data_IF_265293419480
#
_entry.id   IF_265293419480
#
_cell.length_a   1.000
_cell.length_b   1.000
_cell.length_c   1.000
_cell.angle_alpha   90.00
_cell.angle_beta   90.00
_cell.angle_gamma   90.00
#
_symmetry.space_group_name_H-M   'P 1'
#
loop_
_entity.id
_entity.type
_entity.pdbx_description
1 polymer ?
#
# COMPACT_ATOMS: atom_id res chain seq x y z
N UNK A 1 46.70 12.19 26.54
CA UNK A 1 46.14 11.38 25.55
C UNK A 1 44.80 11.23 26.09
N UNK A 2 43.81 11.59 24.78
CA UNK A 2 42.51 11.90 24.98
C UNK A 2 42.14 11.21 23.80
N UNK A 3 41.07 10.07 24.25
CA UNK A 3 40.29 9.44 23.80
C UNK A 3 39.78 9.27 22.14
N UNK A 4 39.87 8.79 21.21
CA UNK A 4 38.92 9.40 20.40
C UNK A 4 38.35 7.78 19.88
N UNK A 5 37.00 7.76 20.16
CA UNK A 5 35.74 6.45 20.02
C UNK A 5 35.38 6.52 18.34
N UNK A 6 35.92 5.86 18.01
CA UNK A 6 35.19 5.06 16.43
C UNK A 6 34.11 5.65 16.17
N UNK A 7 33.79 7.32 15.42
CA UNK A 7 32.77 7.33 15.04
C UNK A 7 31.33 6.22 14.38
N UNK A 8 30.83 6.15 14.66
CA UNK A 8 29.54 5.28 14.11
C UNK A 8 29.00 6.23 12.90
N UNK A 9 29.82 6.16 11.85
CA UNK A 9 28.85 6.12 10.39
C UNK A 9 27.42 6.12 10.06
N UNK A 10 26.52 7.06 10.30
CA UNK A 10 25.39 6.46 9.66
C UNK A 10 25.27 5.77 8.44
N UNK A 11 23.96 5.14 8.40
CA UNK A 11 24.04 4.06 7.15
C UNK A 11 24.30 5.01 5.62
N UNK A 12 25.09 4.33 4.98
CA UNK A 12 24.88 5.31 3.48
C UNK A 12 22.88 4.70 2.94
N UNK A 13 22.64 6.24 2.63
CA UNK A 13 20.78 5.70 2.04
C UNK A 13 21.48 4.82 0.78
N UNK A 14 20.79 3.65 1.22
CA UNK A 14 20.31 2.80 0.10
C UNK A 14 20.80 1.17 0.59
N UNK A 15 21.51 0.83 1.29
CA UNK A 15 22.12 -0.44 1.49
C UNK A 15 21.29 -1.39 2.51
N UNK A 16 20.12 -1.28 3.20
CA UNK A 16 19.66 -1.94 3.86
C UNK A 16 19.02 -2.73 2.85
N UNK A 17 18.02 -4.49 3.69
CA UNK A 17 17.27 -5.11 3.01
C UNK A 17 15.98 -4.40 2.46
N UNK A 18 15.32 -4.63 1.49
CA UNK A 18 13.91 -4.27 1.39
C UNK A 18 13.07 -4.48 2.26
N UNK A 19 12.53 -3.36 2.99
CA UNK A 19 11.22 -3.29 3.87
C UNK A 19 10.28 -4.27 2.90
N UNK A 20 9.98 -5.38 3.28
CA UNK A 20 9.17 -6.07 3.10
C UNK A 20 7.36 -5.42 3.33
N UNK A 21 6.24 -5.36 2.10
CA UNK A 21 4.93 -4.87 2.60
C UNK A 21 4.15 -5.62 1.97
N UNK A 22 2.79 -5.24 2.73
CA UNK A 22 1.70 -6.23 2.21
C UNK A 22 1.10 -5.16 1.66
N UNK A 23 0.29 -5.18 0.76
CA UNK A 23 -0.73 -4.27 -0.06
C UNK A 23 -2.12 -5.31 0.00
N UNK A 24 -3.57 -4.54 -0.18
CA UNK A 24 -4.06 -5.06 -0.05
C UNK A 24 -5.65 -4.13 -1.48
N UNK A 25 -5.58 -5.21 -2.56
CA UNK A 25 -7.00 -5.18 -3.34
C UNK A 25 -8.21 -5.40 -2.78
N UNK A 26 -8.77 -4.56 -2.03
CA UNK A 26 -10.35 -4.91 -1.47
C UNK A 26 -11.17 -4.21 -2.52
N UNK A 27 -12.03 -5.72 -2.44
CA UNK A 27 -12.79 -5.19 -3.06
C UNK A 27 -14.56 -5.30 -2.14
N UNK A 28 -15.59 -4.27 -2.63
CA UNK A 28 -16.65 -4.52 -1.74
C UNK A 28 -17.42 -5.04 -2.89
N UNK A 29 -18.77 -5.08 -2.54
CA UNK A 29 -20.24 -6.12 -3.28
C UNK A 29 -20.20 -5.36 -4.54
N UNK A 30 -19.58 -4.42 -4.67
CA UNK A 30 -20.15 -3.24 -6.41
C UNK A 30 -18.80 -3.56 -7.04
N UNK A 31 -17.91 -4.52 -6.79
CA UNK A 31 -16.46 -4.17 -7.41
C UNK A 31 -15.33 -3.23 -7.47
N UNK A 32 -15.41 -2.46 -6.20
CA UNK A 32 -15.12 -1.70 -6.23
C UNK A 32 -13.69 -1.64 -5.78
N UNK A 33 -12.73 -1.29 -5.82
CA UNK A 33 -11.38 -0.78 -5.34
C UNK A 33 -11.06 0.16 -3.85
N UNK A 34 -11.17 -0.32 -2.88
CA UNK A 34 -10.66 0.61 -1.97
C UNK A 34 -9.13 1.34 -1.98
N UNK A 35 -9.50 2.39 -2.44
CA UNK A 35 -7.73 3.38 -1.94
C UNK A 35 -7.72 4.83 -1.07
N UNK A 36 -6.38 5.11 -0.37
CA UNK A 36 -6.39 5.93 0.60
C UNK A 36 -5.98 6.99 -0.23
N UNK A 37 -6.02 7.98 -0.43
CA UNK A 37 -5.24 8.92 -0.63
C UNK A 37 -4.51 10.09 0.03
N UNK A 38 -3.23 10.20 -0.27
CA UNK A 38 -1.83 10.52 0.45
C UNK A 38 -1.55 11.80 -0.35
N UNK A 39 -0.91 12.47 0.68
CA UNK A 39 -0.11 13.47 -0.26
C UNK A 39 1.55 13.83 0.39
N UNK A 40 2.44 14.57 0.39
CA UNK A 40 3.67 14.61 1.16
C UNK A 40 3.40 15.72 1.88
N UNK A 41 3.93 15.57 3.18
CA UNK A 41 3.33 16.66 4.11
C UNK A 41 3.97 17.82 4.11
N UNK A 42 4.96 18.28 3.12
CA UNK A 42 5.71 19.73 3.08
C UNK A 42 4.98 20.00 1.64
N UNK A 43 4.32 19.30 0.94
CA UNK A 43 3.62 19.92 -0.40
C UNK A 43 2.68 19.36 -0.41
N UNK A 44 1.26 19.68 -0.15
CA UNK A 44 -0.04 18.67 -0.08
C UNK A 44 -0.77 19.22 -1.76
N UNK A 45 0.41 19.32 -2.47
CA UNK A 45 0.06 19.66 -4.38
C UNK A 45 0.21 18.65 -4.99
N UNK A 46 1.23 17.62 -4.38
CA UNK A 46 1.71 16.42 -4.64
C UNK A 46 1.11 14.82 -4.21
N UNK A 47 -0.13 14.68 -4.74
CA UNK A 47 -1.14 13.79 -4.11
C UNK A 47 -0.94 12.55 -4.65
N UNK A 48 -1.43 11.60 -4.32
CA UNK A 48 -1.73 10.19 -4.93
C UNK A 48 -2.58 8.86 -4.27
N UNK A 49 -3.60 8.23 -5.15
CA UNK A 49 -3.93 6.88 -4.28
C UNK A 49 -3.23 6.02 -4.27
N UNK A 50 -3.45 5.24 -3.34
CA UNK A 50 -2.95 4.06 -2.81
C UNK A 50 -3.28 3.25 -2.52
N UNK A 51 -3.37 1.52 -2.43
CA UNK A 51 -3.76 0.18 -1.81
C UNK A 51 -3.59 0.61 -0.22
N UNK A 52 -4.41 0.50 0.74
CA UNK A 52 -3.98 -0.39 2.05
C UNK A 52 -3.04 -0.91 1.74
N UNK A 53 -1.93 -0.72 3.26
CA UNK A 53 -1.34 -1.71 3.70
C UNK A 53 0.33 -0.81 3.78
N UNK A 54 1.10 -1.99 4.35
CA UNK A 54 2.31 -1.44 5.48
C UNK A 54 3.28 -2.81 5.43
N UNK A 55 4.18 -2.25 6.45
CA UNK A 55 5.66 -3.37 6.14
C UNK A 55 5.05 -3.71 7.47
N UNK A 56 6.09 -5.44 7.20
CA UNK A 56 6.18 -6.56 7.77
C UNK A 56 6.23 -5.72 9.75
N UNK A 57 5.90 -6.12 10.70
CA UNK A 57 6.46 -6.36 11.97
C UNK A 57 6.35 -7.63 12.69
N UNK A 58 7.97 -7.64 13.41
CA UNK A 58 8.47 -8.69 14.12
C UNK A 58 8.26 -9.97 13.13
N UNK A 59 7.45 -11.23 13.30
CA UNK A 59 7.95 -12.26 12.63
C UNK A 59 6.56 -12.72 11.63
N UNK A 60 6.14 -11.48 11.56
CA UNK A 60 4.71 -11.82 10.61
C UNK A 60 4.79 -12.36 9.50
N UNK A 61 3.58 -12.72 8.89
CA UNK A 61 3.17 -13.30 7.18
C UNK A 61 2.36 -12.03 6.66
N UNK A 62 2.74 -11.98 5.23
CA UNK A 62 2.53 -11.12 4.74
C UNK A 62 0.79 -10.75 4.86
N UNK A 63 -0.05 -12.17 5.04
CA UNK A 63 -1.19 -12.27 5.08
C UNK A 63 -2.09 -11.62 6.73
N UNK A 64 -0.80 -11.91 7.87
CA UNK A 64 -0.91 -11.07 8.92
C UNK A 64 -0.63 -9.50 8.96
N UNK A 65 0.17 -8.94 8.03
CA UNK A 65 0.17 -7.72 8.24
C UNK A 65 -0.81 -6.88 7.11
N UNK A 66 -1.04 -7.78 6.22
CA UNK A 66 -1.85 -7.31 5.44
C UNK A 66 -3.44 -6.95 5.78
N UNK A 67 -3.63 -8.31 6.72
CA UNK A 67 -5.18 -8.19 7.53
C UNK A 67 -4.77 -6.61 8.78
N UNK A 68 -4.08 -6.73 9.38
CA UNK A 68 -3.88 -6.10 10.36
C UNK A 68 -3.79 -4.20 9.80
N UNK A 69 -2.74 -4.05 8.69
CA UNK A 69 -2.60 -2.76 7.94
C UNK A 69 -4.35 -2.39 7.70
N UNK A 70 -4.89 -3.54 7.14
CA UNK A 70 -6.22 -2.73 6.52
C UNK A 70 -6.73 -2.29 7.68
N UNK A 71 -7.27 -3.22 8.78
CA UNK A 71 -8.46 -2.98 10.09
C UNK A 71 -7.39 -1.52 10.19
N UNK A 72 -6.32 -1.56 10.80
CA UNK A 72 -5.65 0.15 11.36
C UNK A 72 -5.80 1.15 10.56
N UNK A 73 -5.78 1.10 9.17
CA UNK A 73 -5.76 2.15 7.88
C UNK A 73 -7.37 2.20 7.18
N UNK A 74 -8.33 1.61 7.44
CA UNK A 74 -9.56 1.84 7.22
C UNK A 74 -11.06 1.31 8.15
N UNK A 75 -10.50 0.50 9.27
CA UNK A 75 -11.35 -0.01 10.71
C UNK A 75 -12.00 -1.23 9.79
N UNK A 76 -11.79 -1.97 8.25
CA UNK A 76 -12.78 -3.20 7.93
C UNK A 76 -11.63 -4.11 8.46
N UNK A 77 -12.00 -4.98 9.12
CA UNK A 77 -11.58 -6.10 9.75
C UNK A 77 -12.29 -7.30 9.21
N UNK A 78 -13.98 -7.20 8.88
CA UNK A 78 -14.53 -8.70 8.55
C UNK A 78 -14.12 -8.89 6.77
N UNK A 79 -13.57 -9.54 6.20
CA UNK A 79 -12.67 -9.76 5.06
C UNK A 79 -12.43 -11.17 4.63
N UNK A 80 -12.55 -12.09 3.53
CA UNK A 80 -12.19 -12.57 2.83
C UNK A 80 -10.94 -12.25 2.27
N UNK A 81 -10.18 -12.77 2.53
CA UNK A 81 -8.36 -12.99 2.22
C UNK A 81 -8.34 -13.68 1.05
N UNK A 82 -8.28 -13.65 -0.10
CA UNK A 82 -7.77 -14.12 -0.95
C UNK A 82 -6.37 -14.75 -1.75
N UNK A 83 -6.05 -14.73 -2.55
CA UNK A 83 -4.64 -15.15 -3.38
C UNK A 83 -3.84 -14.24 -3.11
N UNK A 84 -2.53 -14.14 -3.40
CA UNK A 84 -1.16 -13.34 -3.58
C UNK A 84 -1.79 -12.99 -5.00
N UNK A 85 -1.84 -11.89 -5.31
CA UNK A 85 -2.26 -11.16 -6.85
C UNK A 85 -1.00 -10.92 -7.62
N UNK A 86 -0.08 -10.13 -7.05
CA UNK A 86 1.14 -9.11 -7.89
C UNK A 86 2.35 -9.02 -6.80
N UNK A 87 3.84 -8.97 -7.20
CA UNK A 87 4.49 -8.33 -6.70
C UNK A 87 5.22 -7.43 -7.27
N UNK A 88 5.86 -6.12 -6.47
CA UNK A 88 6.34 -5.30 -7.10
C UNK A 88 7.82 -4.73 -6.12
N UNK A 89 8.78 -4.35 -6.62
CA UNK A 89 9.69 -4.00 -5.97
C UNK A 89 10.01 -2.24 -6.38
N UNK A 90 10.19 -1.50 -5.98
CA UNK A 90 9.78 -0.29 -6.17
C UNK A 90 10.71 0.89 -4.99
N UNK A 91 11.36 1.84 -4.91
CA UNK A 91 11.73 2.94 -4.77
C UNK A 91 11.22 4.31 -4.67
N UNK A 92 11.44 5.40 -3.60
CA UNK A 92 10.44 6.05 -3.84
C UNK A 92 11.01 6.98 -1.96
N UNK A 93 11.14 8.71 -2.52
CA UNK A 93 10.96 9.36 -1.36
C UNK A 93 9.88 10.14 -0.99
N UNK A 94 9.40 9.96 0.21
CA UNK A 94 8.41 10.48 1.22
C UNK A 94 8.68 10.45 2.78
N UNK A 95 8.28 11.60 2.80
CA UNK A 95 8.44 13.29 4.26
C UNK A 95 9.67 12.73 4.56
N UNK A 96 10.70 13.40 3.17
CA UNK A 96 12.02 13.29 2.95
C UNK A 96 13.33 12.14 3.41
N UNK A 97 12.43 10.78 3.73
CA UNK A 97 12.71 9.78 3.83
C UNK A 97 13.21 8.63 2.14
N UNK A 98 13.77 7.82 2.06
CA UNK A 98 13.94 7.34 0.71
C UNK A 98 13.30 5.58 1.46
N UNK A 99 12.36 4.85 0.32
CA UNK A 99 11.64 4.18 1.26
C UNK A 99 12.27 2.79 0.02
N UNK A 100 12.92 1.98 0.12
CA UNK A 100 13.12 0.63 -1.27
C UNK A 100 11.87 -0.37 -0.70
N UNK A 101 10.96 -0.74 -1.20
CA UNK A 101 10.19 -2.05 -0.69
C UNK A 101 9.74 -3.05 -1.43
N UNK A 102 10.23 -4.27 -1.27
CA UNK A 102 9.32 -5.33 -1.56
C UNK A 102 7.89 -5.52 -1.34
N UNK A 103 6.72 -4.87 -1.99
CA UNK A 103 5.40 -4.60 -2.01
C UNK A 103 5.00 -6.55 -2.42
N UNK A 104 3.81 -7.20 -1.91
CA UNK A 104 2.79 -8.51 -2.26
C UNK A 104 1.50 -7.75 -2.06
N UNK A 105 1.13 -8.17 -3.21
CA UNK A 105 -0.41 -7.25 -3.33
C UNK A 105 -1.27 -8.82 -2.98
N UNK A 106 -2.57 -8.62 -1.77
CA UNK A 106 -3.27 -9.64 -1.86
C UNK A 106 -4.76 -9.33 -2.25
N UNK A 107 -5.47 -10.35 -2.73
CA UNK A 107 -6.88 -9.67 -3.31
C UNK A 107 -7.57 -9.83 -1.67
N UNK A 108 -8.81 -8.98 -1.28
CA UNK A 108 -9.67 -8.68 -0.11
C UNK A 108 -11.16 -9.13 -0.81
N UNK A 109 -11.84 -9.86 -0.52
CA UNK A 109 -13.35 -9.04 -0.50
C UNK A 109 -13.87 -9.16 1.20
N UNK A 110 -14.77 -8.06 1.09
CA UNK A 110 -15.73 -7.60 2.21
C UNK A 110 -17.45 -7.51 1.78
N UNK A 111 -17.81 -7.38 2.63
CA UNK A 111 -19.39 -7.10 2.56
C UNK A 111 -19.81 -5.66 2.76
N UNK A 112 -18.66 -4.89 3.40
CA UNK A 112 -18.84 -3.38 3.95
C UNK A 112 -18.42 -2.57 3.14
N UNK A 113 -18.81 -1.21 2.82
CA UNK A 113 -18.54 -0.16 1.67
C UNK A 113 -17.91 0.74 2.99
N UNK A 114 -18.79 0.40 4.04
CA UNK A 114 -18.15 1.66 5.10
C UNK A 114 -17.21 1.95 5.71
N UNK A 115 -15.86 2.67 5.44
CA UNK A 115 -14.87 2.66 6.08
C UNK A 115 -15.18 3.28 7.67
N UNK A 116 -14.25 2.76 8.41
CA UNK A 116 -13.87 3.57 10.18
C UNK A 116 -13.16 4.17 10.72
N UNK A 117 -13.75 4.58 12.25
CA UNK A 117 -12.40 5.45 12.33
C UNK A 117 -11.17 4.63 12.69
N UNK A 118 -9.62 5.22 11.93
CA UNK A 118 -8.95 4.76 11.41
C UNK A 118 -8.01 4.98 12.85
N UNK A 119 -6.82 4.02 12.58
CA UNK A 119 -6.11 3.63 13.75
C UNK A 119 -4.77 4.11 13.72
N UNK A 120 -4.26 5.38 12.58
CA UNK A 120 -3.27 6.05 11.81
C UNK A 120 -2.11 5.91 12.51
N UNK A 121 -1.24 5.48 12.13
CA UNK A 121 0.10 6.21 12.93
C UNK A 121 -0.01 8.01 12.85
N UNK A 122 0.93 8.36 13.71
CA UNK A 122 1.25 10.30 13.41
C UNK A 122 1.85 10.21 12.34
N UNK A 123 2.49 9.94 11.39
CA UNK A 123 3.22 10.22 10.18
C UNK A 123 1.79 9.86 9.03
N UNK A 124 0.76 8.68 9.32
CA UNK A 124 -0.06 8.29 7.95
C UNK A 124 -1.14 9.79 8.44
N UNK A 125 -1.58 9.71 9.65
CA UNK A 125 -2.66 11.13 10.22
C UNK A 125 -2.30 12.31 9.45
N UNK A 126 -1.02 12.87 9.21
CA UNK A 126 -0.34 14.01 8.66
C UNK A 126 -0.53 14.22 7.10
N UNK A 127 -0.73 12.56 6.20
CA UNK A 127 -0.08 12.70 5.12
C UNK A 127 -1.46 11.93 4.31
N UNK A 128 -2.25 11.01 5.15
CA UNK A 128 -3.69 10.70 4.50
C UNK A 128 -4.68 11.10 4.97
N UNK A 129 -5.29 11.98 3.45
CA UNK A 129 -6.08 13.06 3.78
C UNK A 129 -7.49 11.94 3.37
N UNK A 130 -7.58 10.84 3.46
CA UNK A 130 -9.06 9.91 3.25
C UNK A 130 -8.54 9.03 2.30
N UNK A 131 -10.37 8.30 2.41
CA UNK A 131 -10.31 6.93 1.69
C UNK A 131 -11.25 7.04 0.64
N UNK A 132 -11.74 6.30 -0.72
CA UNK A 132 -12.22 6.21 -1.53
C UNK A 132 -12.54 4.69 -2.18
N UNK A 133 -14.03 4.58 -2.30
CA UNK A 133 -13.99 3.23 -3.16
C UNK A 133 -14.08 3.64 -5.05
N UNK A 134 -13.45 3.11 -5.82
CA UNK A 134 -12.62 3.53 -6.90
C UNK A 134 -13.63 2.13 -8.02
N UNK A 135 -14.47 2.43 -8.88
CA UNK A 135 -14.57 1.56 -10.02
C UNK A 135 -13.49 1.84 -11.46
N UNK A 136 -13.20 0.02 -11.58
CA UNK A 136 -12.35 0.08 -12.84
C UNK A 136 -12.71 1.62 -13.75
N UNK A 137 -13.54 1.48 -14.26
CA UNK A 137 -14.40 3.18 -15.04
C UNK A 137 -13.64 4.24 -14.41
N UNK A 138 -13.47 4.57 -13.56
CA UNK A 138 -13.00 5.42 -12.60
C UNK A 138 -11.42 5.72 -12.83
N UNK A 139 -11.17 4.13 -12.04
CA UNK A 139 -9.86 4.47 -12.79
C UNK A 139 -9.24 4.66 -14.03
N UNK A 140 -9.91 4.28 -14.96
CA UNK A 140 -9.81 4.39 -16.77
C UNK A 140 -9.46 6.05 -17.13
N UNK A 141 -10.60 6.62 -16.31
CA UNK A 141 -11.25 7.84 -16.53
C UNK A 141 -10.19 8.82 -15.90
N UNK A 142 -9.62 8.66 -14.94
CA UNK A 142 -9.23 9.83 -13.59
C UNK A 142 -7.51 10.41 -14.46
N UNK A 143 -7.50 11.36 -13.82
CA UNK A 143 -5.71 11.67 -14.19
C UNK A 143 -5.44 12.37 -13.12
N UNK A 144 -5.82 11.96 -12.07
CA UNK A 144 -5.41 11.45 -10.61
C UNK A 144 -4.42 10.51 -10.66
N UNK A 145 -2.71 11.05 -9.66
CA UNK A 145 -1.96 9.35 -9.85
C UNK A 145 -2.12 8.69 -8.70
N UNK A 146 -2.26 7.61 -9.31
CA UNK A 146 -2.70 6.09 -8.74
C UNK A 146 -1.69 5.30 -8.50
N UNK A 147 -1.23 4.68 -7.64
CA UNK A 147 -0.04 3.25 -7.54
C UNK A 147 -0.99 2.32 -7.22
N UNK A 148 -0.24 1.13 -7.86
CA UNK A 148 0.66 1.24 -9.24
C UNK A 148 -0.23 1.49 -9.82
N UNK A 149 0.86 2.31 -11.04
CA UNK A 149 0.61 2.82 -12.20
C UNK A 149 -0.29 1.96 -13.31
N UNK A 150 0.12 0.74 -13.09
CA UNK A 150 -1.24 -0.15 -14.01
C UNK A 150 -2.42 -0.66 -13.40
N UNK A 151 -2.59 0.01 -11.87
CA UNK A 151 -3.88 -0.30 -11.35
C UNK A 151 -5.27 -0.54 -12.15
N UNK A 152 -5.59 0.70 -13.02
CA UNK A 152 -6.92 0.62 -13.74
C UNK A 152 -6.76 -0.61 -14.39
N UNK A 153 -5.87 -0.87 -15.43
CA UNK A 153 -5.67 -2.24 -16.38
C UNK A 153 -5.87 -3.37 -15.22
N UNK A 154 -5.01 -3.47 -14.38
CA UNK A 154 -4.61 -5.06 -13.22
C UNK A 154 -6.25 -5.32 -12.64
N UNK A 155 -6.68 -3.88 -12.44
CA UNK A 155 -8.22 -4.21 -12.06
C UNK A 155 -8.91 -4.77 -13.22
N UNK A 156 -9.26 -4.28 -13.87
CA UNK A 156 -10.66 -4.45 -15.32
C UNK A 156 -9.79 -6.13 -15.44
N UNK A 157 -9.07 -7.10 -15.57
CA UNK A 157 -8.61 -8.27 -15.79
C UNK A 157 -8.55 -8.79 -14.34
N UNK A 158 -8.33 -8.24 -13.47
CA UNK A 158 -8.70 -9.33 -12.11
C UNK A 158 -10.48 -9.40 -12.23
N UNK A 159 -10.86 -8.46 -12.80
CA UNK A 159 -12.73 -8.14 -12.09
C UNK A 159 -12.89 -9.76 -13.58
N UNK A 160 -12.55 -9.27 -15.13
CA UNK A 160 -12.80 -10.66 -15.87
C UNK A 160 -12.50 -11.62 -16.35
N UNK A 161 -11.18 -11.86 -15.54
CA UNK A 161 -10.56 -13.17 -15.73
C UNK A 161 -10.32 -13.87 -14.54
N UNK A 162 -10.63 -12.84 -13.25
CA UNK A 162 -10.30 -13.51 -11.94
C UNK A 162 -8.94 -13.48 -11.18
N UNK A 163 -7.97 -14.14 -10.42
CA UNK A 163 -7.03 -13.75 -10.19
C UNK A 163 -6.25 -14.91 -10.47
N UNK A 164 -5.02 -14.48 -10.68
CA UNK A 164 -3.77 -15.08 -11.90
C UNK A 164 -3.48 -16.30 -10.92
N UNK A 165 -3.24 -17.61 -11.86
CA UNK A 165 -3.19 -18.66 -11.19
C UNK A 165 -1.57 -18.86 -10.53
N UNK A 166 -0.81 -17.57 -10.77
CA UNK A 166 0.32 -17.58 -9.91
C UNK A 166 0.65 -16.07 -9.56
N UNK A 167 1.77 -15.10 -8.81
CA UNK A 167 1.63 -13.96 -8.39
C UNK A 167 2.31 -13.07 -9.60
N UNK A 168 1.65 -12.32 -10.45
CA UNK A 168 2.32 -11.13 -11.22
C UNK A 168 3.27 -10.53 -10.80
N UNK A 169 4.85 -10.63 -11.84
CA UNK A 169 5.55 -9.49 -10.92
C UNK A 169 5.15 -8.08 -11.93
N UNK A 170 5.06 -6.86 -11.57
CA UNK A 170 4.81 -5.56 -11.65
C UNK A 170 5.91 -5.11 -11.70
N UNK A 171 6.14 -4.16 -13.30
CA UNK A 171 7.16 -3.12 -13.10
C UNK A 171 7.27 -2.16 -12.21
N UNK A 172 8.34 -1.33 -12.56
CA UNK A 172 8.38 -0.06 -11.37
C UNK A 172 7.18 0.99 -11.65
#
# INVERSE_FOLDING_TARGET
>A
MARDLDVHGAPEPGTGPLRRVARVVLLDPAERVLLLHGHEPDDPGTDWWFTPGGGLEGDETHEEAARRELAEETGISDITLGPELWRRVCSFTFAGRRWDQDERYYLARTRSSVTGPTALTELERRTVAGARWWSSEELTRTHETVYPTRLAELLCTLLDEGAPARPMTLDR
#
